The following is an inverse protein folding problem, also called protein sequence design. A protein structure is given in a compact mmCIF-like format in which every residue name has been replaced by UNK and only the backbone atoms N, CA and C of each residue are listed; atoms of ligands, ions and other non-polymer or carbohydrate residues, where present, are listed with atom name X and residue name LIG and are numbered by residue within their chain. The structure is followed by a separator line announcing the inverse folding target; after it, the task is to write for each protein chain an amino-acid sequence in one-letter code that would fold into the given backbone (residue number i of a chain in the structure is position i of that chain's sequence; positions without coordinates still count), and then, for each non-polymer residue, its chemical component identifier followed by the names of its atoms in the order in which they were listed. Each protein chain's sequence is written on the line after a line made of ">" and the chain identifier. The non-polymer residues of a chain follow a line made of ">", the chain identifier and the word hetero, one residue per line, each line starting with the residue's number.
data_IF_399013846244
#
_entry.id   IF_399013846244
#
_cell.length_a   1.000
_cell.length_b   1.000
_cell.length_c   1.000
_cell.angle_alpha   90.00
_cell.angle_beta   90.00
_cell.angle_gamma   90.00
#
_symmetry.space_group_name_H-M   'P 1'
#
loop_
_entity.id
_entity.type
_entity.pdbx_description
1 polymer ?
#
# COMPACT_ATOMS: atom_id res chain seq x y z
N UNK A 1 -0.91 11.06 5.33
CA UNK A 1 0.41 10.42 5.86
C UNK A 1 -0.28 9.15 5.42
N UNK A 2 0.37 7.87 5.13
CA UNK A 2 0.67 6.73 4.34
C UNK A 2 0.52 5.70 5.01
N UNK A 3 -0.38 4.25 4.95
CA UNK A 3 -0.20 2.95 5.64
C UNK A 3 0.58 2.05 4.78
N UNK A 4 1.83 1.15 5.09
CA UNK A 4 2.45 0.17 4.07
C UNK A 4 1.49 -1.31 4.93
N UNK A 5 0.72 -2.36 4.47
CA UNK A 5 0.13 -2.98 4.92
C UNK A 5 0.51 -4.81 4.09
N UNK A 6 0.84 -5.36 4.59
CA UNK A 6 1.42 -6.64 4.52
C UNK A 6 0.57 -7.55 3.91
N UNK A 7 -0.10 -8.44 3.00
CA UNK A 7 -0.82 -9.26 2.71
C UNK A 7 -0.48 -10.77 3.65
N UNK A 8 -1.10 -11.48 4.27
CA UNK A 8 -1.18 -12.75 5.32
C UNK A 8 -2.38 -13.39 4.94
N UNK A 9 -2.19 -14.78 5.39
CA UNK A 9 -3.38 -15.72 5.44
C UNK A 9 -4.36 -15.22 6.45
N UNK A 10 -4.37 -13.75 7.10
CA UNK A 10 -5.39 -13.23 7.59
C UNK A 10 -5.97 -12.59 7.17
N UNK A 11 -5.93 -11.99 6.13
CA UNK A 11 -5.91 -10.35 5.28
C UNK A 11 -4.50 -9.46 5.68
N UNK A 12 -4.67 -8.11 5.26
CA UNK A 12 -3.75 -7.47 5.32
C UNK A 12 -3.44 -7.05 6.62
N UNK A 13 -2.74 -6.92 7.21
CA UNK A 13 -1.82 -6.42 8.72
C UNK A 13 -1.02 -5.21 8.11
N UNK A 14 -0.94 -4.37 9.55
CA UNK A 14 0.38 -3.29 9.68
C UNK A 14 1.51 -3.65 9.29
N UNK A 15 2.40 -2.95 8.18
CA UNK A 15 3.75 -3.45 8.33
C UNK A 15 4.99 -1.98 8.90
N UNK A 16 4.10 -0.73 8.05
CA UNK A 16 5.11 0.71 9.23
C UNK A 16 3.74 1.65 8.41
N UNK A 17 4.83 3.32 8.28
CA UNK A 17 3.37 4.63 8.11
C UNK A 17 4.86 5.51 7.64
N UNK A 18 4.46 6.25 6.70
CA UNK A 18 5.57 7.09 5.89
C UNK A 18 4.60 8.48 6.26
N UNK A 19 5.03 9.70 6.27
CA UNK A 19 4.22 10.69 5.94
C UNK A 19 4.49 11.18 4.07
N UNK A 20 5.66 10.60 4.06
CA UNK A 20 6.20 10.87 2.39
C UNK A 20 5.69 9.46 1.67
N UNK A 21 4.46 10.24 0.58
CA UNK A 21 3.92 8.99 -0.34
C UNK A 21 5.22 8.11 -0.98
N UNK A 22 6.88 9.06 -1.97
CA UNK A 22 7.28 8.09 -1.95
C UNK A 22 8.35 7.00 -1.23
N UNK A 23 8.70 7.56 -0.42
CA UNK A 23 8.99 7.28 0.60
C UNK A 23 8.70 5.71 1.29
N UNK A 24 7.36 6.15 1.52
CA UNK A 24 6.20 4.43 1.86
C UNK A 24 6.13 3.48 0.57
N UNK A 25 5.96 3.74 -0.48
CA UNK A 25 6.16 3.44 -2.02
C UNK A 25 7.46 2.70 -2.00
N UNK A 26 8.88 2.88 -2.04
CA UNK A 26 9.82 2.53 -2.17
C UNK A 26 10.15 1.56 -1.05
N UNK A 27 9.64 1.51 0.37
CA UNK A 27 9.90 0.76 1.01
C UNK A 27 9.01 -0.55 1.11
N UNK A 28 8.00 -0.46 1.14
CA UNK A 28 6.85 -1.58 0.57
C UNK A 28 7.38 -1.53 -0.82
N UNK A 29 7.65 -1.30 -1.77
CA UNK A 29 8.32 -2.04 -3.15
C UNK A 29 9.74 -3.39 -2.39
N UNK A 30 10.83 -2.40 -1.86
CA UNK A 30 11.91 -3.38 -1.06
C UNK A 30 11.28 -4.39 -0.52
N UNK A 31 10.54 -4.47 0.26
CA UNK A 31 9.99 -5.36 0.64
C UNK A 31 9.12 -6.58 -0.28
N UNK A 32 8.67 -5.80 -1.00
CA UNK A 32 7.70 -7.32 -1.81
C UNK A 32 8.83 -7.67 -2.75
N UNK A 33 10.08 -7.16 -3.31
CA UNK A 33 11.27 -7.67 -3.98
C UNK A 33 12.17 -8.62 -3.41
N UNK A 34 11.88 -8.39 -2.23
CA UNK A 34 13.03 -9.25 -0.68
C UNK A 34 11.85 -10.65 -0.40
N UNK A 35 10.79 -10.34 -0.20
CA UNK A 35 9.90 -11.12 0.58
C UNK A 35 9.06 -12.55 -0.15
N UNK A 36 8.73 -11.40 -1.87
CA UNK A 36 8.01 -12.10 -2.57
C UNK A 36 6.65 -11.74 -2.01
N UNK A 37 5.99 -11.27 -0.75
CA UNK A 37 4.89 -10.84 -0.43
C UNK A 37 4.56 -9.71 -1.26
N UNK A 38 3.13 -9.95 -0.86
CA UNK A 38 1.88 -8.67 -1.43
C UNK A 38 1.51 -7.49 -0.52
N UNK A 39 1.90 -6.27 -0.88
CA UNK A 39 1.84 -5.12 -0.08
C UNK A 39 1.13 -4.36 -0.76
N UNK A 40 0.52 -3.53 0.35
CA UNK A 40 -0.14 -2.57 -0.38
C UNK A 40 0.49 -1.28 0.62
N UNK A 41 -0.19 0.01 -0.31
CA UNK A 41 0.29 1.25 0.54
C UNK A 41 -1.20 2.14 0.08
N UNK A 42 -1.44 2.59 1.29
CA UNK A 42 -2.91 3.14 1.34
C UNK A 42 -2.79 4.76 2.00
N UNK A 43 -3.17 5.93 1.16
CA UNK A 43 -3.20 6.93 1.98
C UNK A 43 -4.19 6.77 3.45
N UNK A 44 -4.06 8.15 4.31
CA UNK A 44 -5.07 8.06 5.33
C UNK A 44 -6.29 8.06 5.74
N UNK A 45 -6.52 9.34 4.42
CA UNK A 45 -8.22 9.03 4.40
C UNK A 45 -8.66 8.12 2.80
N UNK A 46 -7.84 7.46 2.84
CA UNK A 46 -8.15 5.96 1.95
C UNK A 46 -8.33 6.29 0.09
N UNK A 47 -7.60 7.61 -0.42
CA UNK A 47 -8.16 8.13 -1.56
C UNK A 47 -7.17 7.64 -2.39
N UNK A 48 -6.58 6.97 -1.63
CA UNK A 48 -5.53 6.15 -2.63
C UNK A 48 -4.64 5.19 -2.19
N UNK A 49 -4.81 3.53 -3.54
CA UNK A 49 -4.46 2.41 -2.98
C UNK A 49 -2.86 2.11 -3.86
N UNK A 50 -1.84 1.55 -3.86
CA UNK A 50 -1.00 1.01 -4.45
C UNK A 50 -0.97 0.06 -4.35
N UNK A 51 -1.17 -1.35 -5.39
CA UNK A 51 -0.63 -2.58 -4.96
C UNK A 51 0.64 -3.17 -5.34
N UNK A 52 1.48 -3.98 -4.33
CA UNK A 52 2.94 -3.66 -5.15
C UNK A 52 3.18 -5.19 -4.63
N UNK A 53 3.74 -5.96 -5.65
CA UNK A 53 3.98 -7.27 -5.91
C UNK A 53 5.08 -7.89 -6.69
N UNK A 54 6.11 -9.02 -5.99
CA UNK A 54 7.02 -9.19 -6.83
C UNK A 54 7.25 -8.77 -8.29
N UNK A 55 5.98 -9.21 -9.31
CA UNK A 55 6.03 -8.37 -10.33
C UNK A 55 5.62 -7.13 -10.97
N UNK A 56 5.56 -6.34 -9.98
CA UNK A 56 5.13 -5.28 -10.84
C UNK A 56 4.24 -4.07 -9.87
N UNK A 57 3.91 -3.13 -9.44
CA UNK A 57 2.82 -2.26 -8.65
C UNK A 57 1.96 -1.04 -9.91
N UNK A 58 0.94 -1.58 -9.23
CA UNK A 58 0.01 -0.72 -9.59
C UNK A 58 -0.84 0.07 -8.71
N UNK A 59 -1.58 1.73 -9.39
CA UNK A 59 -2.06 2.65 -8.12
C UNK A 59 -3.50 3.38 -8.76
N UNK A 60 -3.90 3.22 -7.96
CA UNK A 60 -5.59 3.63 -8.07
C UNK A 60 -6.00 5.27 -7.46
N UNK A 61 -6.28 5.92 -7.46
CA UNK A 61 -6.96 7.10 -6.85
C UNK A 61 -8.78 6.34 -6.59
N UNK A 62 -8.99 6.23 -5.41
CA UNK A 62 -10.02 6.18 -5.26
C UNK A 62 -10.96 7.25 -5.31
N UNK A 63 -12.34 7.49 -5.49
CA UNK A 63 -13.22 8.34 -5.84
C UNK A 63 -13.70 8.17 -4.54
N UNK A 64 -13.79 10.01 -4.04
CA UNK A 64 -14.52 9.65 -2.81
C UNK A 64 -16.37 9.30 -2.65
N UNK A 65 -16.53 8.89 -1.65
CA UNK A 65 -17.48 7.79 -1.38
C UNK A 65 -18.26 9.47 -1.57
N UNK A 66 -19.17 9.51 -2.89
CA UNK A 66 -20.18 10.23 -3.17
C UNK A 66 -21.69 9.92 -1.94
N UNK A 67 -22.01 10.11 -1.12
CA UNK A 67 -22.80 9.88 0.20
C UNK A 67 -23.52 10.62 -0.68
N UNK A 68 -25.08 9.99 -1.30
CA UNK A 68 -26.00 10.81 -1.59
C UNK A 68 -27.24 10.95 -0.87
#
# INVERSE_FOLDING_TARGET
>A
MFIIEGLTDQGWSFEARHDSRDNAFWHARAKSDVTGRTFRLISQDQQMVCLLTSRGSDCWEMEPEVIA
#
